data_IF_363106619936
#
_entry.id   IF_363106619936
#
_cell.length_a   1.000
_cell.length_b   1.000
_cell.length_c   1.000
_cell.angle_alpha   90.00
_cell.angle_beta   90.00
_cell.angle_gamma   90.00
#
_symmetry.space_group_name_H-M   'P 1'
#
loop_
_entity.id
_entity.type
_entity.pdbx_description
1 polymer ?
#
# COMPACT_ATOMS: atom_id res chain seq x y z
N UNK A 1 -0.97 17.14 -4.61
CA UNK A 1 -0.04 16.07 -4.79
C UNK A 1 0.46 16.11 -6.17
N UNK A 2 1.47 15.83 -7.04
CA UNK A 2 1.95 15.67 -8.55
C UNK A 2 1.10 15.13 -9.24
N UNK A 3 -0.11 14.99 -9.75
CA UNK A 3 -0.88 14.36 -11.04
C UNK A 3 -0.15 13.98 -11.79
N UNK A 4 0.72 12.64 -11.60
CA UNK A 4 1.75 11.72 -12.80
C UNK A 4 0.89 11.34 -13.90
N UNK A 5 1.40 11.51 -14.77
CA UNK A 5 0.68 11.28 -16.34
C UNK A 5 1.74 10.49 -16.79
N UNK A 6 1.12 9.84 -17.64
CA UNK A 6 2.14 9.08 -19.13
C UNK A 6 2.68 10.06 -20.57
N UNK A 7 3.93 10.05 -20.70
CA UNK A 7 4.32 11.61 -21.27
C UNK A 7 4.83 10.98 -22.52
N UNK A 8 5.61 9.39 -22.98
CA UNK A 8 5.95 9.23 -24.19
C UNK A 8 5.72 7.46 -23.88
N UNK A 9 5.75 6.86 -24.99
CA UNK A 9 5.76 5.43 -25.14
C UNK A 9 6.51 4.97 -26.62
N UNK A 10 7.69 4.77 -26.61
CA UNK A 10 8.59 4.31 -27.10
C UNK A 10 8.85 2.63 -27.39
N UNK A 11 9.24 2.04 -28.78
CA UNK A 11 9.13 0.71 -28.56
C UNK A 11 10.64 0.99 -28.87
N UNK A 12 11.43 -0.25 -28.02
CA UNK A 12 12.84 -0.14 -27.98
C UNK A 12 13.41 -1.18 -28.65
N UNK A 13 12.29 -2.23 -29.31
CA UNK A 13 12.62 -3.38 -30.02
C UNK A 13 11.96 -4.39 -29.84
N UNK A 14 11.91 -5.75 -30.05
CA UNK A 14 12.00 -7.43 -29.51
C UNK A 14 13.02 -7.73 -28.69
N UNK A 15 12.00 -8.23 -28.01
CA UNK A 15 12.77 -8.95 -26.72
C UNK A 15 13.90 -10.10 -26.72
N UNK A 16 15.49 -9.75 -26.93
CA UNK A 16 15.98 -10.61 -27.22
C UNK A 16 15.85 -12.31 -27.22
N UNK A 17 15.43 -12.96 -25.80
CA UNK A 17 15.25 -14.27 -25.28
C UNK A 17 13.44 -14.66 -25.71
N UNK A 18 12.85 -13.59 -26.35
CA UNK A 18 11.34 -13.95 -26.65
C UNK A 18 10.67 -12.92 -28.05
N UNK A 19 10.97 -13.71 -29.22
CA UNK A 19 11.01 -13.13 -30.50
C UNK A 19 9.63 -12.62 -30.59
N UNK A 20 8.65 -12.97 -29.55
CA UNK A 20 7.26 -11.83 -29.97
C UNK A 20 7.25 -10.87 -28.70
N UNK A 21 7.77 -10.91 -28.03
CA UNK A 21 7.80 -9.61 -27.34
C UNK A 21 8.51 -8.56 -27.82
N UNK A 22 7.29 -7.28 -27.53
CA UNK A 22 8.30 -5.80 -27.45
C UNK A 22 8.84 -5.64 -26.34
N UNK A 23 10.22 -5.05 -26.33
CA UNK A 23 10.57 -4.01 -24.98
C UNK A 23 9.89 -2.51 -25.20
N UNK A 24 8.95 -1.92 -24.66
CA UNK A 24 8.56 -0.97 -24.18
C UNK A 24 8.48 -0.07 -23.30
N UNK A 25 9.64 1.19 -23.69
CA UNK A 25 9.71 2.19 -22.11
C UNK A 25 8.61 3.09 -22.05
N UNK A 26 7.83 3.32 -21.13
CA UNK A 26 6.90 4.63 -20.92
C UNK A 26 7.19 5.57 -19.86
N UNK A 27 7.81 7.03 -20.63
CA UNK A 27 8.31 8.06 -19.70
C UNK A 27 6.91 8.50 -19.04
N UNK A 28 7.26 8.86 -17.66
CA UNK A 28 6.00 9.52 -16.96
C UNK A 28 6.61 11.33 -16.58
N UNK A 29 5.50 11.61 -16.05
CA UNK A 29 5.79 12.81 -15.69
C UNK A 29 5.03 13.56 -14.83
N UNK A 30 5.39 14.48 -13.84
CA UNK A 30 6.38 14.80 -13.16
C UNK A 30 7.17 13.64 -12.27
N UNK A 31 8.37 13.93 -12.19
CA UNK A 31 9.21 12.68 -11.38
C UNK A 31 8.06 12.05 -10.53
N UNK A 32 7.52 10.97 -10.02
CA UNK A 32 6.76 10.58 -9.23
C UNK A 32 7.68 10.40 -8.08
N UNK A 33 6.68 10.64 -7.35
CA UNK A 33 7.55 10.80 -5.42
C UNK A 33 8.02 9.29 -5.03
N UNK A 34 8.59 9.22 -4.08
CA UNK A 34 9.31 7.77 -3.54
C UNK A 34 8.19 6.80 -3.07
N UNK A 35 7.15 7.36 -2.43
CA UNK A 35 6.20 6.62 -1.64
C UNK A 35 5.35 6.39 -3.10
N UNK A 36 5.00 7.19 -3.89
CA UNK A 36 3.98 6.68 -5.09
C UNK A 36 4.92 5.75 -6.08
N UNK A 37 6.13 5.69 -6.68
CA UNK A 37 6.67 4.85 -7.03
C UNK A 37 6.68 3.56 -6.41
N UNK A 38 6.78 3.28 -4.53
CA UNK A 38 6.71 1.75 -3.85
C UNK A 38 5.15 1.62 -4.17
N UNK A 39 3.99 2.50 -3.80
CA UNK A 39 2.71 2.19 -4.30
C UNK A 39 2.31 1.38 -5.53
N UNK A 40 2.72 2.36 -6.55
CA UNK A 40 2.97 1.93 -8.32
C UNK A 40 3.24 0.11 -8.19
N UNK A 41 4.80 -0.12 -7.53
CA UNK A 41 5.37 -1.19 -7.97
C UNK A 41 4.43 -2.40 -7.01
N UNK A 42 3.97 -2.12 -5.86
CA UNK A 42 3.31 -3.04 -4.78
C UNK A 42 1.90 -3.18 -5.33
N UNK A 43 1.28 -2.40 -6.75
CA UNK A 43 -0.08 -2.07 -6.94
C UNK A 43 -0.17 -3.88 -7.50
N UNK A 44 -1.04 -4.44 -6.63
CA UNK A 44 -1.71 -5.90 -6.92
C UNK A 44 -3.27 -5.40 -7.64
N UNK A 45 -3.45 -6.04 -9.02
CA UNK A 45 -4.04 -5.31 -9.65
C UNK A 45 -5.83 -4.97 -9.36
N UNK A 46 -6.20 -4.23 -10.32
CA UNK A 46 -7.83 -3.50 -10.21
C UNK A 46 -8.72 -4.78 -10.93
N UNK A 47 -8.23 -5.96 -11.77
CA UNK A 47 -9.07 -6.73 -12.33
C UNK A 47 -8.92 -5.62 -13.97
N UNK A 48 -8.39 -6.60 -15.10
CA UNK A 48 -8.61 -6.58 -16.47
C UNK A 48 -6.91 -6.39 -16.84
N UNK A 49 -6.15 -6.32 -16.02
CA UNK A 49 -4.33 -6.59 -16.71
C UNK A 49 -4.50 -8.01 -17.17
N UNK A 50 -3.82 -7.91 -18.20
CA UNK A 50 -2.94 -9.13 -18.80
C UNK A 50 -2.40 -10.27 -17.82
N UNK A 51 -2.57 -11.48 -18.15
CA UNK A 51 -1.88 -12.32 -17.32
C UNK A 51 -0.22 -12.14 -17.40
N UNK A 52 0.56 -12.01 -16.28
CA UNK A 52 2.05 -11.74 -16.50
C UNK A 52 2.16 -10.20 -16.39
N UNK A 53 1.30 -9.45 -16.51
CA UNK A 53 1.80 -8.24 -16.37
C UNK A 53 2.92 -7.81 -15.09
N UNK A 54 4.16 -7.61 -16.10
CA UNK A 54 5.09 -7.32 -14.83
C UNK A 54 5.18 -5.39 -15.00
N UNK A 55 5.03 -4.74 -14.30
CA UNK A 55 5.05 -3.42 -14.57
C UNK A 55 6.17 -3.15 -13.63
N UNK A 56 7.71 -2.43 -13.78
CA UNK A 56 8.16 -1.42 -12.81
C UNK A 56 8.66 -0.84 -12.93
N UNK A 57 8.45 0.52 -12.13
CA UNK A 57 8.29 1.72 -12.08
C UNK A 57 10.07 1.99 -12.01
N UNK A 58 11.16 2.53 -12.89
CA UNK A 58 12.54 2.46 -12.50
C UNK A 58 12.79 4.32 -12.86
N UNK A 59 12.93 4.97 -11.50
CA UNK A 59 13.23 6.58 -12.33
C UNK A 59 11.96 6.95 -12.46
N UNK A 60 11.74 7.83 -13.72
CA UNK A 60 10.62 8.17 -14.45
C UNK A 60 10.17 7.16 -15.93
N UNK A 61 10.46 5.97 -15.81
CA UNK A 61 10.26 5.30 -17.03
C UNK A 61 9.91 3.98 -16.06
N UNK A 62 8.69 3.41 -16.85
CA UNK A 62 8.30 2.41 -16.94
C UNK A 62 8.03 1.40 -17.90
N UNK A 63 9.22 0.22 -17.94
CA UNK A 63 9.87 -0.59 -18.50
C UNK A 63 8.64 -1.84 -18.80
N UNK A 64 8.06 -2.19 -20.03
CA UNK A 64 6.75 -3.51 -20.55
C UNK A 64 7.40 -4.21 -21.11
N UNK A 65 7.02 -5.09 -21.49
CA UNK A 65 7.16 -5.94 -22.65
C UNK A 65 5.88 -7.12 -23.05
N UNK A 66 4.85 -6.35 -23.75
CA UNK A 66 4.07 -6.64 -24.03
C UNK A 66 4.44 -7.79 -25.31
N UNK A 67 2.99 -8.11 -25.74
CA UNK A 67 3.20 -9.17 -27.03
C UNK A 67 2.72 -8.02 -28.12
N UNK A 68 3.06 -8.19 -29.34
CA UNK A 68 3.23 -6.60 -30.50
C UNK A 68 1.66 -6.42 -30.47
N UNK A 69 0.32 -7.66 -30.63
CA UNK A 69 -0.87 -7.57 -30.62
C UNK A 69 -1.47 -6.68 -29.63
N UNK A 70 -0.39 -6.64 -28.60
CA UNK A 70 -1.38 -6.41 -27.08
C UNK A 70 -0.92 -4.78 -26.76
N UNK A 71 0.30 -4.55 -27.41
CA UNK A 71 0.77 -3.37 -27.43
C UNK A 71 0.01 -2.22 -26.61
N UNK A 72 -1.23 -1.74 -27.56
CA UNK A 72 -2.33 -0.76 -26.54
C UNK A 72 -2.94 -1.17 -25.35
N UNK A 73 -2.95 -2.71 -25.21
CA UNK A 73 -3.75 -2.91 -23.91
C UNK A 73 -2.70 -2.65 -22.72
N UNK A 74 -1.78 -2.99 -23.07
CA UNK A 74 -0.48 -2.58 -21.92
C UNK A 74 -0.19 -1.23 -21.25
N UNK A 75 -0.56 -0.51 -21.98
CA UNK A 75 -0.39 1.02 -22.31
C UNK A 75 -1.71 1.51 -21.41
N UNK A 76 -2.80 1.08 -22.10
CA UNK A 76 -3.86 1.25 -21.34
C UNK A 76 -3.71 0.93 -20.01
N UNK A 77 -3.65 -0.82 -19.49
CA UNK A 77 -3.50 -1.38 -18.18
C UNK A 77 -2.79 -0.37 -17.47
N UNK A 78 -0.97 0.32 -17.95
CA UNK A 78 -0.26 1.44 -17.10
C UNK A 78 -1.28 2.38 -16.85
N UNK A 79 -1.73 2.95 -17.73
CA UNK A 79 -2.76 4.40 -17.69
C UNK A 79 -3.54 4.05 -16.36
N UNK A 80 -4.22 2.83 -16.61
CA UNK A 80 -5.21 2.30 -15.85
C UNK A 80 -4.04 2.54 -13.98
N UNK A 81 -3.63 2.10 -13.85
CA UNK A 81 -2.62 1.82 -12.69
C UNK A 81 -2.49 3.33 -11.98
N UNK A 82 -1.19 4.21 -12.81
CA UNK A 82 -1.42 5.51 -12.73
C UNK A 82 -2.18 6.28 -12.29
N UNK A 83 -3.86 6.55 -12.86
CA UNK A 83 -5.28 7.13 -12.37
C UNK A 83 -4.85 6.32 -11.11
N UNK A 84 -5.49 4.94 -10.78
CA UNK A 84 -5.24 4.48 -9.27
C UNK A 84 -4.47 4.79 -7.99
N UNK A 85 -3.20 4.94 -8.55
CA UNK A 85 -2.42 4.97 -7.74
C UNK A 85 -2.50 6.99 -7.14
N UNK A 86 -2.54 7.73 -8.24
CA UNK A 86 -2.93 9.48 -8.22
C UNK A 86 -4.16 9.43 -7.16
N UNK A 87 -4.94 8.92 -7.53
CA UNK A 87 -6.41 8.65 -6.83
C UNK A 87 -6.24 8.58 -5.39
N UNK A 88 -5.57 7.22 -4.88
CA UNK A 88 -5.40 6.87 -3.85
C UNK A 88 -4.56 7.35 -3.00
N UNK A 89 -3.18 8.17 -3.27
CA UNK A 89 -2.55 9.54 -2.92
C UNK A 89 -3.16 10.48 -2.65
N UNK A 90 -4.16 10.99 -3.24
CA UNK A 90 -5.20 12.11 -3.02
C UNK A 90 -5.80 11.69 -2.30
N UNK A 91 -6.51 10.87 -2.18
CA UNK A 91 -7.51 10.30 -0.84
C UNK A 91 -6.87 10.36 0.33
N UNK A 92 -5.51 9.58 0.37
CA UNK A 92 -4.87 9.76 1.48
C UNK A 92 -4.50 11.21 2.08
N UNK A 93 -3.96 12.20 1.32
CA UNK A 93 -3.80 13.53 1.52
C UNK A 93 -4.76 13.78 2.13
N UNK A 94 -6.18 14.08 1.64
CA UNK A 94 -7.46 14.53 2.10
C UNK A 94 -7.53 14.22 3.54
N UNK A 95 -7.47 12.61 3.71
CA UNK A 95 -7.36 12.42 5.20
C UNK A 95 -6.81 12.95 5.96
N UNK A 96 -5.39 13.44 5.96
CA UNK A 96 -4.96 14.07 6.83
C UNK A 96 -4.93 15.26 6.80
N UNK A 97 -5.39 16.06 5.88
CA UNK A 97 -5.65 17.57 6.03
C UNK A 97 -7.01 17.99 6.72
N UNK A 98 -8.16 16.75 6.73
CA UNK A 98 -9.26 16.75 7.52
C UNK A 98 -9.15 16.69 8.92
N UNK A 99 -8.24 16.45 9.35
CA UNK A 99 -7.68 16.23 10.99
C UNK A 99 -7.75 17.04 11.73
N UNK A 100 -7.44 18.67 11.35
CA UNK A 100 -6.87 19.53 12.00
C UNK A 100 -8.39 20.44 12.90
N UNK A 101 -9.27 19.66 11.82
CA UNK A 101 -10.80 20.47 12.51
C UNK A 101 -11.09 19.59 13.66
N UNK A 102 -10.72 18.26 14.11
CA UNK A 102 -11.23 17.25 15.36
C UNK A 102 -9.96 17.86 16.45
N UNK A 103 -9.26 18.35 15.89
CA UNK A 103 -8.42 18.88 16.69
C UNK A 103 -8.81 20.02 17.24
N UNK A 104 -9.14 20.99 16.62
CA UNK A 104 -9.48 22.54 16.95
C UNK A 104 -10.96 22.16 17.87
N UNK A 105 -11.62 21.11 17.46
CA UNK A 105 -13.26 21.16 17.87
C UNK A 105 -13.18 20.69 19.36
N UNK A 106 -11.85 19.67 19.91
CA UNK A 106 -11.30 19.35 21.08
C UNK A 106 -10.82 20.36 22.01
N UNK A 107 -10.03 21.44 21.31
CA UNK A 107 -9.90 22.67 22.25
C UNK A 107 -11.06 23.57 22.35
N UNK A 108 -11.92 23.57 21.86
CA UNK A 108 -12.93 24.21 22.24
C UNK A 108 -13.73 23.78 23.00
N UNK A 109 -13.92 22.57 23.32
CA UNK A 109 -15.01 21.66 24.22
C UNK A 109 -13.78 21.74 26.06
N UNK A 110 -13.08 21.82 25.82
CA UNK A 110 -11.63 21.82 27.49
C UNK A 110 -12.21 23.44 26.91
N UNK A 111 -12.38 25.00 26.39
CA UNK A 111 -12.13 26.10 26.93
C UNK A 111 -13.80 26.33 27.63
N UNK A 112 -14.74 25.42 27.13
CA UNK A 112 -16.56 25.54 27.56
C UNK A 112 -17.02 24.61 29.22
N UNK A 113 -16.10 23.63 29.10
CA UNK A 113 -16.50 23.12 30.40
C UNK A 113 -14.91 23.78 31.25
N UNK A 114 -15.35 24.36 32.01
CA UNK A 114 -14.75 25.14 33.02
C UNK A 114 -13.85 24.12 34.36
N UNK A 115 -12.66 23.86 33.52
CA UNK A 115 -11.43 23.16 34.02
C UNK A 115 -11.06 23.95 35.41
N UNK A 116 -11.99 23.15 36.29
CA UNK A 116 -11.12 24.08 37.45
C UNK A 116 -9.36 23.98 37.54
N UNK A 117 -9.30 25.66 38.17
CA UNK A 117 -7.52 26.13 38.06
C UNK A 117 -6.51 24.59 38.56
N UNK A 118 -7.44 23.65 39.80
CA UNK A 118 -6.98 22.47 40.18
C UNK A 118 -6.23 21.15 38.88
N UNK A 119 -7.17 21.24 38.02
CA UNK A 119 -6.90 20.26 37.27
C UNK A 119 -5.99 20.32 36.24
N UNK A 120 -6.08 22.05 35.32
CA UNK A 120 -4.85 22.42 34.80
C UNK A 120 -3.05 22.92 35.59
N UNK A 121 -3.52 22.70 36.91
CA UNK A 121 -2.36 22.84 37.62
C UNK A 121 -1.43 21.16 37.76
N UNK A 122 -3.06 19.68 37.95
CA UNK A 122 -2.57 18.48 37.69
C UNK A 122 -1.55 18.22 36.60
N UNK A 123 -2.10 18.61 35.39
CA UNK A 123 -1.50 18.21 34.00
C UNK A 123 -0.48 19.35 33.98
N UNK A 124 -0.25 19.83 34.15
CA UNK A 124 1.49 20.76 34.34
C UNK A 124 2.19 20.37 34.94
N UNK A 125 1.79 19.76 36.07
CA UNK A 125 2.63 19.00 37.30
C UNK A 125 3.29 17.92 36.51
N UNK A 126 2.28 17.35 35.98
CA UNK A 126 2.72 15.92 34.91
C UNK A 126 3.53 16.59 34.06
N UNK A 127 3.24 17.37 32.99
CA UNK A 127 4.49 18.04 31.98
C UNK A 127 5.77 18.57 32.64
N UNK A 128 5.94 18.74 33.87
CA UNK A 128 6.88 19.42 34.86
C UNK A 128 7.56 18.02 35.46
N UNK A 129 6.96 16.74 35.69
CA UNK A 129 7.85 15.80 36.01
C UNK A 129 8.33 14.90 34.77
N UNK A 130 7.68 15.30 33.66
CA UNK A 130 8.33 14.48 32.28
C UNK A 130 9.61 15.74 31.81
N UNK A 131 9.55 16.67 31.95
CA UNK A 131 10.27 17.72 31.70
C UNK A 131 11.67 17.32 32.62
N UNK A 132 11.51 16.75 33.64
CA UNK A 132 12.73 16.22 34.63
C UNK A 132 13.51 15.32 34.20
N UNK A 133 12.81 14.72 33.01
CA UNK A 133 14.03 13.30 33.00
C UNK A 133 14.24 13.71 31.38
N UNK A 134 14.27 15.37 30.98
CA UNK A 134 14.87 15.62 29.70
C UNK A 134 16.27 15.66 29.60
N UNK A 135 16.97 14.37 29.90
CA UNK A 135 18.49 13.84 30.04
C UNK A 135 18.80 12.92 28.92
N UNK A 136 17.34 11.87 28.77
CA UNK A 136 18.19 10.33 27.64
C UNK A 136 16.70 9.79 27.67
N UNK A 137 16.62 9.93 26.36
CA UNK A 137 15.21 9.06 25.55
C UNK A 137 14.31 10.43 25.21
N UNK A 138 14.72 11.05 23.77
CA UNK A 138 13.75 12.38 22.74
C UNK A 138 12.93 11.28 21.75
N UNK A 139 13.54 9.74 21.49
CA UNK A 139 12.77 9.44 20.43
C UNK A 139 11.78 8.09 20.48
N UNK A 140 11.42 7.77 21.91
CA UNK A 140 10.22 6.98 22.11
C UNK A 140 8.98 7.30 22.48
N UNK A 141 8.83 8.81 23.03
CA UNK A 141 7.33 9.28 23.54
C UNK A 141 6.29 9.80 22.60
N UNK A 142 6.00 8.43 21.78
CA UNK A 142 5.16 8.41 20.84
C UNK A 142 4.10 6.97 21.09
N UNK A 143 5.06 6.05 21.52
CA UNK A 143 4.14 4.68 21.52
C UNK A 143 3.69 3.62 23.02
N UNK A 144 3.68 5.54 23.85
CA UNK A 144 2.47 4.95 25.34
C UNK A 144 1.77 5.79 25.48
N UNK A 145 0.68 6.06 24.90
CA UNK A 145 -0.54 6.66 25.49
C UNK A 145 -1.57 5.69 24.51
N UNK A 146 -1.46 4.50 25.83
CA UNK A 146 -2.60 3.51 25.09
C UNK A 146 -3.84 4.29 26.06
N UNK A 147 -4.49 4.61 25.52
CA UNK A 147 -6.12 5.25 26.17
C UNK A 147 -6.76 4.19 25.81
N UNK A 148 -6.98 2.70 25.73
CA UNK A 148 -7.73 1.75 25.61
C UNK A 148 -8.19 1.12 27.02
N UNK A 149 -7.09 1.68 28.19
CA UNK A 149 -7.21 0.88 29.64
C UNK A 149 -8.18 1.01 30.58
N UNK A 150 -9.03 1.76 29.98
CA UNK A 150 -10.33 2.09 30.86
C UNK A 150 -11.85 1.61 30.32
N UNK A 151 -12.24 0.31 29.48
CA UNK A 151 -13.43 -0.48 28.79
C UNK A 151 -13.31 -2.02 28.67
N UNK A 152 -11.94 -2.84 29.18
CA UNK A 152 -12.52 -3.92 29.48
C UNK A 152 -12.11 -4.45 30.66
N UNK A 153 -13.39 -4.41 31.64
CA UNK A 153 -13.90 -5.15 32.88
C UNK A 153 -14.94 -5.61 32.03
N UNK A 154 -15.23 -6.11 31.57
CA UNK A 154 -16.51 -8.00 31.18
C UNK A 154 -16.50 -8.41 29.98
N UNK A 155 -16.70 -9.59 30.17
CA UNK A 155 -17.10 -10.75 29.30
C UNK A 155 -16.44 -11.56 29.17
N UNK A 156 -15.88 -12.79 29.63
CA UNK A 156 -15.88 -14.19 29.67
C UNK A 156 -15.59 -14.52 28.27
N UNK A 157 -14.64 -15.54 28.07
CA UNK A 157 -14.52 -16.86 28.18
C UNK A 157 -15.07 -17.16 26.76
N UNK A 158 -14.04 -18.17 25.95
CA UNK A 158 -14.41 -19.08 25.17
C UNK A 158 -13.78 -19.41 24.20
N UNK A 159 -13.27 -20.46 25.09
CA UNK A 159 -11.73 -21.69 24.07
C UNK A 159 -12.68 -22.47 23.44
N UNK A 160 -12.44 -21.77 21.93
CA UNK A 160 -11.84 -22.61 20.88
C UNK A 160 -11.04 -23.86 20.96
N UNK A 161 -11.34 -25.02 20.73
CA UNK A 161 -10.54 -26.13 20.54
C UNK A 161 -10.51 -26.43 19.55
N UNK A 162 -9.42 -25.83 18.69
CA UNK A 162 -8.68 -26.44 17.18
C UNK A 162 -8.46 -27.83 17.38
N UNK A 163 -9.14 -28.78 16.75
CA UNK A 163 -8.61 -29.47 16.84
C UNK A 163 -7.77 -30.39 15.73
N UNK A 164 -6.80 -31.51 15.47
CA UNK A 164 -6.01 -31.62 15.14
C UNK A 164 -5.61 -31.95 13.20
N UNK A 165 -5.07 -31.01 12.63
CA UNK A 165 -5.15 -30.76 11.19
C UNK A 165 -5.03 -32.77 10.74
N UNK A 166 -5.97 -32.75 9.15
CA UNK A 166 -6.07 -33.88 8.57
C UNK A 166 -5.10 -34.19 7.88
N UNK A 167 -4.11 -35.47 8.04
CA UNK A 167 -3.48 -36.43 7.25
C UNK A 167 -3.56 -36.27 5.80
N UNK A 168 -2.31 -35.64 5.40
CA UNK A 168 -2.49 -35.83 3.57
C UNK A 168 -1.66 -36.76 3.44
N UNK A 169 -2.29 -38.25 3.10
CA UNK A 169 -1.97 -39.43 2.50
C UNK A 169 -2.01 -39.59 0.80
N UNK A 170 -1.35 -40.18 0.11
CA UNK A 170 -1.57 -40.25 -0.95
C UNK A 170 -2.14 -39.96 -2.38
N UNK A 171 -1.09 -39.25 -3.06
CA UNK A 171 -0.22 -40.18 -4.20
C UNK A 171 -1.19 -40.63 -5.23
N UNK A 172 -1.78 -40.23 -6.67
CA UNK A 172 -2.30 -40.93 -7.44
C UNK A 172 -1.53 -40.61 -8.92
N UNK A 173 -0.45 -40.82 -8.95
CA UNK A 173 0.41 -40.61 -10.38
C UNK A 173 -0.72 -41.29 -11.58
N UNK A 174 -1.01 -39.87 -12.61
CA UNK A 174 -1.64 -40.98 -13.96
C UNK A 174 -0.82 -40.75 -14.88
N UNK A 175 -0.39 -41.95 -15.75
CA UNK A 175 0.61 -41.85 -16.79
C UNK A 175 0.26 -41.43 -18.18
N UNK A 176 1.26 -40.52 -18.63
CA UNK A 176 1.43 -40.32 -19.83
C UNK A 176 1.27 -41.25 -21.25
N UNK A 177 0.26 -41.00 -21.64
CA UNK A 177 -0.16 -41.37 -22.76
C UNK A 177 0.09 -40.77 -24.17
N UNK A 178 1.42 -41.67 -24.70
CA UNK A 178 1.85 -41.35 -26.31
C UNK A 178 0.53 -41.01 -27.17
N UNK A 179 0.93 -39.89 -28.11
CA UNK A 179 0.29 -39.48 -29.47
C UNK A 179 1.37 -40.32 -30.49
N UNK A 180 1.34 -41.31 -30.93
CA UNK A 180 2.61 -41.53 -32.53
C UNK A 180 1.88 -40.26 -33.29
N UNK A 181 3.62 -40.40 -33.93
CA UNK A 181 3.58 -39.66 -35.45
C UNK A 181 3.65 -40.69 -36.30
N UNK A 182 3.12 -40.18 -37.79
CA UNK A 182 3.19 -40.96 -39.23
C UNK A 182 1.92 -41.14 -39.46
N UNK A 183 0.99 -40.99 -40.97
CA UNK A 183 1.95 -41.31 -41.65
C UNK A 183 1.63 -40.57 -43.09
N UNK A 184 2.26 -40.12 -43.97
CA UNK A 184 1.83 -40.10 -45.87
C UNK A 184 0.83 -39.09 -46.01
#
# INVERSE_FOLDING_TARGET
>A
MPDIRLVHVEVLGVHRLYTRLLVVEISVEPEPPRRWAEAFNTFVGTGGEPPGFTTKLDGTCIIVTPPDHELELWVQAVERRIRHVNKKMQEELQSLTAQPLRAARLSQTIAQEGFSPDVLARIMDVRRMAAGLSGIFQSSIWEAVDVTALDRASTRDTMVDLGPPPSMDAAARQPTAAIPAAKA
#
